data_IF_604239674087
#
_entry.id   IF_604239674087
#
_cell.length_a   1.000
_cell.length_b   1.000
_cell.length_c   1.000
_cell.angle_alpha   90.00
_cell.angle_beta   90.00
_cell.angle_gamma   90.00
#
_symmetry.space_group_name_H-M   'P 1'
#
loop_
_entity.id
_entity.type
_entity.pdbx_description
1 polymer ?
#
# COMPACT_ATOMS: atom_id res chain seq x y z
N UNK A 1 -43.84 -11.11 5.38
CA UNK A 1 -43.23 -9.43 6.24
C UNK A 1 -41.92 -9.43 5.55
N UNK A 2 -41.85 -8.61 4.38
CA UNK A 2 -40.34 -8.11 4.14
C UNK A 2 -39.47 -7.16 4.65
N UNK A 3 -38.42 -7.37 6.00
CA UNK A 3 -37.43 -6.86 6.61
C UNK A 3 -36.86 -5.66 5.70
N UNK A 4 -37.19 -4.94 5.17
CA UNK A 4 -36.23 -3.82 4.77
C UNK A 4 -34.90 -3.33 5.74
N UNK A 5 -34.05 -4.26 5.97
CA UNK A 5 -33.01 -4.12 6.51
C UNK A 5 -32.22 -2.47 6.50
N UNK A 6 -32.13 -1.80 7.18
CA UNK A 6 -31.94 -0.05 7.43
C UNK A 6 -30.47 0.18 6.37
N UNK A 7 -30.19 0.88 5.75
CA UNK A 7 -29.42 1.59 4.51
C UNK A 7 -28.38 2.00 5.25
N UNK A 8 -28.37 2.19 6.71
CA UNK A 8 -27.01 2.46 7.34
C UNK A 8 -26.06 1.43 7.50
N UNK A 9 -26.71 0.07 7.81
CA UNK A 9 -25.81 -1.45 8.03
C UNK A 9 -25.01 -1.48 6.69
N UNK A 10 -25.33 -1.47 5.81
CA UNK A 10 -24.99 -1.62 4.15
C UNK A 10 -23.76 -0.61 3.95
N UNK A 11 -23.77 0.38 4.63
CA UNK A 11 -23.14 1.65 3.87
C UNK A 11 -21.98 1.72 5.11
N UNK A 12 -22.17 1.34 6.37
CA UNK A 12 -20.49 0.99 7.31
C UNK A 12 -20.25 -0.57 6.89
N UNK A 13 -20.59 -1.07 6.62
CA UNK A 13 -19.82 -2.40 6.02
C UNK A 13 -19.00 -2.24 4.92
N UNK A 14 -19.59 -1.35 3.92
CA UNK A 14 -18.98 -0.76 2.61
C UNK A 14 -17.73 0.07 2.71
N UNK A 15 -17.79 1.04 3.91
CA UNK A 15 -17.07 1.36 4.57
C UNK A 15 -15.43 0.88 5.41
N UNK A 16 -16.22 0.18 6.36
CA UNK A 16 -15.18 -1.10 6.54
C UNK A 16 -14.77 -2.10 5.93
N UNK A 17 -15.25 -2.28 4.75
CA UNK A 17 -14.75 -3.38 3.55
C UNK A 17 -12.98 -2.30 2.82
N UNK A 18 -13.55 -1.25 2.42
CA UNK A 18 -12.92 -0.40 1.80
C UNK A 18 -11.56 0.40 2.73
N UNK A 19 -11.81 0.42 4.29
CA UNK A 19 -10.81 0.72 5.21
C UNK A 19 -9.77 -0.64 4.99
N UNK A 20 -10.09 -1.68 5.04
CA UNK A 20 -9.75 -2.67 5.08
C UNK A 20 -8.71 -3.26 3.76
N UNK A 21 -9.39 -2.78 2.58
CA UNK A 21 -8.65 -3.19 1.44
C UNK A 21 -7.86 -1.73 1.22
N UNK A 22 -7.62 -0.91 1.46
CA UNK A 22 -6.86 0.19 1.85
C UNK A 22 -5.51 0.04 2.67
N UNK A 23 -6.06 -0.33 3.87
CA UNK A 23 -5.02 -0.99 4.43
C UNK A 23 -3.50 -2.61 3.95
N UNK A 24 -4.62 -2.71 3.42
CA UNK A 24 -4.13 -3.96 2.87
C UNK A 24 -3.02 -3.46 1.68
N UNK A 25 -3.39 -2.70 0.41
CA UNK A 25 -3.15 -2.04 -0.57
C UNK A 25 -1.57 -1.43 -0.20
N UNK A 26 -1.75 -0.50 1.25
CA UNK A 26 -0.73 -0.31 1.87
C UNK A 26 0.32 -0.71 2.15
N UNK A 27 0.38 -2.28 2.74
CA UNK A 27 1.05 -3.11 3.25
C UNK A 27 2.01 -3.89 2.10
N UNK A 28 1.35 -3.98 1.04
CA UNK A 28 1.57 -4.58 -0.39
C UNK A 28 2.53 -3.64 -1.04
N UNK A 29 2.12 -2.42 -1.06
CA UNK A 29 2.75 -1.05 -0.89
C UNK A 29 4.29 -1.28 -0.64
N UNK A 30 4.04 -1.48 0.55
CA UNK A 30 5.31 -1.33 1.51
C UNK A 30 6.49 -2.39 1.17
N UNK A 31 5.76 -3.87 0.67
CA UNK A 31 6.27 -4.62 0.74
C UNK A 31 7.49 -5.00 -0.49
N UNK A 32 6.47 -4.17 -1.70
CA UNK A 32 7.35 -3.93 -2.97
C UNK A 32 8.39 -3.29 -2.26
N UNK A 33 8.05 -1.88 -2.16
CA UNK A 33 9.04 -0.80 -1.97
C UNK A 33 10.49 -1.44 -1.20
N UNK A 34 10.33 -2.36 -0.25
CA UNK A 34 11.39 -3.08 0.87
C UNK A 34 11.97 -3.90 -0.34
N UNK A 35 11.42 -4.67 -0.79
CA UNK A 35 11.85 -5.71 -1.77
C UNK A 35 12.80 -5.19 -2.86
N UNK A 36 12.27 -4.39 -3.61
CA UNK A 36 12.82 -3.62 -4.79
C UNK A 36 14.30 -2.65 -3.74
N UNK A 37 14.34 -2.24 -2.92
CA UNK A 37 15.45 -1.47 -2.09
C UNK A 37 16.32 -2.77 -1.91
N UNK A 38 15.75 -3.68 -1.21
CA UNK A 38 16.95 -5.03 -1.05
C UNK A 38 17.86 -5.29 -2.22
N UNK A 39 16.69 -5.38 -3.20
CA UNK A 39 17.58 -5.78 -4.38
C UNK A 39 18.28 -5.06 -5.32
N UNK A 40 17.98 -3.66 -5.20
CA UNK A 40 19.19 -2.45 -5.64
C UNK A 40 20.31 -2.63 -4.84
N UNK A 41 20.22 -2.47 -3.34
CA UNK A 41 21.58 -2.79 -2.81
C UNK A 41 22.12 -3.99 -2.86
N UNK A 42 21.80 -5.27 -2.88
CA UNK A 42 22.53 -6.50 -3.34
C UNK A 42 23.18 -6.07 -5.06
N UNK A 43 22.13 -5.55 -6.20
CA UNK A 43 23.02 -5.17 -6.85
C UNK A 43 24.20 -4.13 -6.88
N UNK A 44 24.26 -3.61 -6.46
CA UNK A 44 25.14 -2.06 -6.06
C UNK A 44 26.12 -2.73 -5.19
N UNK A 45 26.13 -3.97 -4.18
CA UNK A 45 27.41 -4.64 -3.61
C UNK A 45 27.77 -5.79 -4.46
N UNK A 46 27.42 -6.12 -5.84
CA UNK A 46 27.52 -6.80 -6.77
C UNK A 46 27.63 -8.60 -6.29
N UNK A 47 25.91 -8.51 -5.03
CA UNK A 47 25.38 -9.60 -4.10
C UNK A 47 24.09 -10.06 -4.94
N UNK A 48 23.58 -9.79 -6.39
CA UNK A 48 22.55 -9.83 -6.57
C UNK A 48 22.55 -9.33 -8.39
N UNK A 49 21.66 -10.03 -8.77
CA UNK A 49 21.05 -9.67 -10.28
C UNK A 49 20.88 -7.90 -10.41
N UNK A 50 21.12 -7.27 -11.71
CA UNK A 50 20.83 -6.07 -11.54
C UNK A 50 19.18 -6.30 -11.29
N UNK A 51 18.33 -5.20 -11.13
CA UNK A 51 16.55 -5.29 -11.27
C UNK A 51 16.48 -5.01 -12.66
N UNK A 52 15.49 -5.79 -12.70
CA UNK A 52 14.58 -5.52 -14.20
C UNK A 52 13.93 -4.40 -14.49
N UNK A 53 13.29 -4.09 -15.60
CA UNK A 53 12.22 -3.08 -15.95
C UNK A 53 11.15 -3.04 -15.26
N UNK A 54 10.74 -4.38 -15.08
CA UNK A 54 9.39 -4.78 -13.74
C UNK A 54 9.26 -4.26 -12.67
N UNK A 55 10.51 -4.81 -12.08
CA UNK A 55 10.87 -4.31 -10.95
C UNK A 55 10.61 -2.83 -10.38
N UNK A 56 11.29 -1.94 -11.58
CA UNK A 56 11.15 -0.53 -11.20
C UNK A 56 9.74 -0.05 -11.71
N UNK A 57 8.73 -0.49 -12.45
CA UNK A 57 7.58 -0.66 -12.74
C UNK A 57 6.78 -0.52 -11.61
N UNK A 58 6.45 -1.69 -10.83
CA UNK A 58 6.28 -2.14 -9.97
C UNK A 58 6.75 -0.98 -8.46
N UNK A 59 8.02 -0.87 -8.30
CA UNK A 59 8.38 0.33 -7.14
C UNK A 59 7.55 1.79 -7.33
N UNK A 60 7.87 2.14 -8.35
CA UNK A 60 7.16 3.35 -9.14
C UNK A 60 5.75 3.51 -8.43
N UNK A 61 5.23 2.72 -8.96
CA UNK A 61 3.39 2.29 -8.62
C UNK A 61 3.67 2.40 -7.09
N UNK A 62 4.39 1.68 -6.50
CA UNK A 62 4.03 1.54 -5.20
C UNK A 62 4.66 2.73 -4.08
N UNK A 63 5.61 3.87 -4.62
CA UNK A 63 5.64 5.58 -4.00
C UNK A 63 4.88 6.13 -4.58
N UNK A 64 4.17 5.66 -5.56
CA UNK A 64 3.30 6.69 -5.88
C UNK A 64 1.91 6.75 -5.25
N UNK A 65 1.71 5.52 -4.67
CA UNK A 65 0.48 5.13 -3.57
C UNK A 65 0.60 6.03 -2.50
N UNK A 66 1.98 5.70 -2.09
CA UNK A 66 2.43 5.77 -0.62
C UNK A 66 2.57 7.83 -0.42
N UNK A 67 3.02 8.23 -1.38
CA UNK A 67 2.87 9.86 -1.59
C UNK A 67 1.48 10.30 -1.41
N UNK A 68 0.46 9.89 -2.16
CA UNK A 68 -0.81 10.00 -2.28
C UNK A 68 -1.44 10.10 -1.19
N UNK A 69 -0.99 9.05 -0.30
CA UNK A 69 -1.52 8.81 1.16
C UNK A 69 -0.75 9.95 2.17
N UNK A 70 0.09 10.17 2.04
CA UNK A 70 0.79 10.97 2.77
C UNK A 70 0.46 12.61 2.36
N UNK A 71 -0.32 12.50 1.27
CA UNK A 71 -0.55 14.03 1.21
C UNK A 71 -2.37 14.43 1.52
N UNK A 72 -2.81 12.82 1.71
CA UNK A 72 -3.92 13.14 1.96
C UNK A 72 -4.15 12.80 3.69
N UNK A 73 -3.01 13.03 4.21
CA UNK A 73 -2.57 13.09 5.92
C UNK A 73 -3.13 12.02 6.58
N UNK A 74 -3.29 11.00 5.92
CA UNK A 74 -3.47 9.65 6.57
C UNK A 74 -2.28 9.22 6.54
N UNK A 75 -1.84 8.90 8.54
CA UNK A 75 -0.98 8.26 8.75
C UNK A 75 -0.95 7.11 8.64
N UNK A 76 0.47 6.37 8.20
CA UNK A 76 0.39 5.20 7.62
C UNK A 76 0.73 4.96 9.04
N UNK A 77 0.33 3.84 10.06
CA UNK A 77 0.14 2.90 11.01
C UNK A 77 2.03 2.65 10.92
N UNK A 78 2.46 3.60 12.10
CA UNK A 78 3.79 3.37 12.15
C UNK A 78 5.15 4.68 11.98
N UNK A 79 4.75 5.74 11.49
CA UNK A 79 5.51 6.74 11.28
C UNK A 79 5.63 7.32 12.83
N UNK A 80 6.48 7.67 13.48
CA UNK A 80 6.74 8.96 14.35
C UNK A 80 6.06 10.11 14.24
N UNK A 81 5.05 11.01 15.18
CA UNK A 81 5.11 11.98 14.48
C UNK A 81 6.40 13.19 14.68
N UNK A 82 6.74 13.83 13.31
CA UNK A 82 7.45 14.74 13.76
C UNK A 82 6.91 15.89 14.68
#
# INVERSE_FOLDING_TARGET
MHRKMPAKTNAREKLDGAIAQERQAQRDAKQIYDKLTAKMWAYQTGSGPAPTNEDFEQWSHAVEQRVKIKQLGIRVDGEPGA
#
